data_IF_409281872922
#
_entry.id   IF_409281872922
#
_cell.length_a   1.000
_cell.length_b   1.000
_cell.length_c   1.000
_cell.angle_alpha   90.00
_cell.angle_beta   90.00
_cell.angle_gamma   90.00
#
_symmetry.space_group_name_H-M   'P 1'
#
loop_
_entity.id
_entity.type
_entity.pdbx_description
1 polymer ?
#
# COMPACT_ATOMS: atom_id res chain seq x y z
N UNK A 1 33.91 -13.85 65.90
CA UNK A 1 33.77 -13.66 64.28
C UNK A 1 32.33 -12.97 64.17
N UNK A 2 33.26 -12.33 63.77
CA UNK A 2 32.17 -10.41 63.37
C UNK A 2 31.78 -11.14 62.10
N UNK A 3 29.98 -11.05 62.07
CA UNK A 3 29.06 -10.48 60.91
C UNK A 3 28.47 -9.08 61.00
N UNK A 4 28.85 -8.39 60.16
CA UNK A 4 28.49 -7.07 59.99
C UNK A 4 26.69 -7.63 59.26
N UNK A 5 26.01 -7.27 59.83
CA UNK A 5 24.29 -7.01 59.64
C UNK A 5 24.23 -5.86 58.79
N UNK A 6 24.98 -5.38 57.59
CA UNK A 6 24.12 -4.31 56.54
C UNK A 6 22.83 -4.81 56.14
N UNK A 7 22.09 -4.13 56.73
CA UNK A 7 20.65 -3.46 56.23
C UNK A 7 20.53 -3.26 54.77
N UNK A 8 20.27 -3.26 53.61
CA UNK A 8 20.66 -2.61 52.79
C UNK A 8 19.47 -1.55 52.90
N UNK A 9 19.74 -0.41 52.96
CA UNK A 9 19.48 1.01 52.79
C UNK A 9 18.11 1.23 52.10
N UNK A 10 17.13 1.86 52.19
CA UNK A 10 15.70 2.08 51.46
C UNK A 10 16.87 2.91 49.76
N UNK A 11 15.93 2.57 48.85
CA UNK A 11 16.68 3.01 47.64
C UNK A 11 16.28 3.84 47.36
N UNK A 12 17.74 4.69 46.72
CA UNK A 12 17.65 6.33 47.13
C UNK A 12 16.79 6.72 45.45
N UNK A 13 15.77 7.78 46.13
CA UNK A 13 15.09 8.51 44.97
C UNK A 13 16.04 8.81 43.25
N UNK A 14 15.37 8.63 42.59
CA UNK A 14 15.92 8.53 41.15
C UNK A 14 15.88 9.89 41.25
N UNK A 15 17.50 10.45 40.97
CA UNK A 15 17.66 12.15 40.59
C UNK A 15 17.93 11.90 38.87
N UNK A 16 17.41 13.23 38.14
CA UNK A 16 18.46 13.87 37.02
C UNK A 16 18.71 14.87 36.81
N UNK A 17 19.98 14.87 37.09
CA UNK A 17 20.92 15.85 37.12
C UNK A 17 20.90 16.69 35.26
N UNK A 18 20.64 17.92 34.78
CA UNK A 18 20.91 18.62 33.79
C UNK A 18 22.16 19.54 33.81
N UNK A 19 23.23 19.40 32.76
CA UNK A 19 23.94 19.89 32.89
C UNK A 19 24.78 20.18 30.99
N UNK A 20 24.98 21.17 30.64
CA UNK A 20 25.06 21.55 29.15
C UNK A 20 27.07 21.39 29.28
N UNK A 21 27.62 20.66 28.12
CA UNK A 21 28.52 20.43 27.81
C UNK A 21 28.90 21.16 26.43
N UNK A 22 29.56 21.73 26.71
CA UNK A 22 30.91 22.60 25.26
C UNK A 22 31.78 21.60 25.13
N UNK A 23 31.86 21.12 23.45
CA UNK A 23 32.41 20.02 23.05
C UNK A 23 32.27 18.63 21.88
N UNK A 24 31.53 19.51 21.33
CA UNK A 24 30.96 19.31 19.67
C UNK A 24 31.82 20.08 19.01
N UNK A 25 31.66 19.39 17.60
CA UNK A 25 32.04 20.35 16.35
C UNK A 25 30.24 21.00 16.19
N UNK A 26 30.53 22.12 16.19
CA UNK A 26 29.54 22.83 15.87
C UNK A 26 28.30 23.44 16.80
N UNK A 27 27.69 22.22 17.70
CA UNK A 27 26.49 21.95 18.14
C UNK A 27 26.92 22.09 19.67
N UNK A 28 25.65 22.28 20.64
CA UNK A 28 25.52 21.99 22.25
C UNK A 28 25.02 20.42 22.33
N UNK A 29 25.32 19.88 24.19
CA UNK A 29 24.80 18.58 24.27
C UNK A 29 23.81 18.78 25.87
N UNK A 30 23.20 18.02 25.19
CA UNK A 30 22.06 17.99 26.75
C UNK A 30 22.79 16.87 28.06
N UNK A 31 23.65 16.85 28.90
CA UNK A 31 23.78 15.57 29.41
C UNK A 31 22.84 15.55 30.66
N UNK A 32 22.06 14.66 30.97
CA UNK A 32 21.21 14.34 31.76
C UNK A 32 21.84 13.19 32.65
N UNK A 33 22.57 13.59 33.72
CA UNK A 33 22.89 12.41 35.04
C UNK A 33 21.86 11.74 35.39
N UNK A 34 21.59 10.31 35.45
CA UNK A 34 20.80 9.57 36.35
C UNK A 34 21.48 8.83 37.62
N UNK A 35 21.00 9.01 38.83
CA UNK A 35 21.33 8.37 40.27
C UNK A 35 20.37 7.93 40.63
N UNK A 36 20.44 6.83 41.56
CA UNK A 36 19.26 6.24 41.97
C UNK A 36 18.95 4.78 41.41
N UNK A 37 17.69 4.42 41.70
CA UNK A 37 17.15 3.28 41.93
C UNK A 37 15.69 3.36 41.14
N UNK A 38 15.33 3.01 40.20
CA UNK A 38 13.33 3.40 39.78
C UNK A 38 13.15 1.65 39.88
N UNK A 39 11.66 1.70 41.08
CA UNK A 39 10.96 1.14 40.98
C UNK A 39 9.93 1.23 40.82
N UNK A 40 8.95 0.65 40.50
CA UNK A 40 7.25 0.20 39.58
C UNK A 40 6.45 1.60 39.65
N UNK A 41 6.60 2.65 41.02
CA UNK A 41 5.69 3.81 41.02
C UNK A 41 6.65 4.64 40.66
N UNK A 42 7.78 4.35 41.23
CA UNK A 42 8.50 5.92 40.46
C UNK A 42 8.42 6.06 38.71
N UNK A 43 8.09 5.09 38.29
CA UNK A 43 8.00 5.37 36.46
C UNK A 43 7.19 6.30 35.99
N UNK A 44 6.21 6.70 36.69
CA UNK A 44 5.42 7.73 36.09
C UNK A 44 6.03 9.63 36.69
N UNK A 45 6.22 9.53 37.50
CA UNK A 45 7.06 11.10 37.85
C UNK A 45 8.21 10.70 37.05
N UNK A 46 9.04 9.40 36.65
CA UNK A 46 10.51 9.90 36.28
C UNK A 46 10.10 10.15 34.44
N UNK A 47 9.29 9.50 33.83
CA UNK A 47 8.66 10.13 32.55
C UNK A 47 7.88 11.60 32.44
N UNK A 48 7.83 12.06 33.39
CA UNK A 48 7.32 12.77 33.30
C UNK A 48 8.43 14.32 33.28
N UNK A 49 9.31 13.90 34.01
CA UNK A 49 10.43 14.64 34.38
C UNK A 49 11.12 14.41 33.30
N UNK A 50 11.89 13.27 33.42
CA UNK A 50 12.69 12.96 31.75
C UNK A 50 11.93 13.81 30.45
N UNK A 51 10.81 14.09 30.12
CA UNK A 51 9.92 14.37 28.79
C UNK A 51 10.38 16.18 29.38
N UNK A 52 10.20 17.00 30.09
CA UNK A 52 10.32 17.87 30.46
C UNK A 52 12.10 18.16 30.57
N UNK A 53 13.15 17.26 30.36
CA UNK A 53 14.14 17.71 30.22
C UNK A 53 14.30 17.41 28.55
N UNK A 54 13.27 16.65 27.91
CA UNK A 54 13.82 16.06 26.68
C UNK A 54 13.17 17.42 25.78
N UNK A 55 11.87 17.92 26.28
CA UNK A 55 11.69 19.29 25.29
C UNK A 55 12.25 20.74 25.75
N UNK A 56 13.19 19.85 26.33
CA UNK A 56 13.82 21.63 26.69
C UNK A 56 15.21 21.55 26.06
N UNK A 57 15.54 20.25 25.70
CA UNK A 57 16.67 19.44 24.63
C UNK A 57 16.41 20.37 23.36
N UNK A 58 14.90 20.23 23.49
CA UNK A 58 14.70 19.83 21.55
C UNK A 58 14.30 21.64 21.39
N UNK A 59 13.95 22.20 22.42
CA UNK A 59 13.81 23.60 22.02
C UNK A 59 14.98 24.46 22.32
N UNK A 60 16.00 24.16 22.93
CA UNK A 60 17.45 24.27 22.45
C UNK A 60 18.20 23.82 21.51
N UNK A 61 17.66 23.23 20.60
CA UNK A 61 18.21 22.48 19.82
C UNK A 61 19.59 22.01 20.39
N UNK A 62 19.54 21.03 21.52
CA UNK A 62 20.59 20.34 21.95
C UNK A 62 20.77 18.96 22.00
N UNK A 63 21.38 18.15 21.50
CA UNK A 63 21.42 16.91 21.96
C UNK A 63 21.44 16.43 23.09
N UNK A 64 20.09 15.33 23.32
CA UNK A 64 20.09 15.09 24.97
C UNK A 64 20.91 13.64 24.80
N UNK A 65 21.43 13.64 25.68
CA UNK A 65 22.84 12.26 26.55
C UNK A 65 22.29 11.95 28.08
N UNK A 66 21.86 10.92 27.84
CA UNK A 66 21.17 9.80 29.43
C UNK A 66 22.53 9.37 29.80
N UNK A 67 23.31 9.58 30.55
CA UNK A 67 24.31 9.16 31.82
C UNK A 67 23.72 7.98 32.80
N UNK A 68 23.64 6.96 32.13
CA UNK A 68 23.13 5.51 33.30
C UNK A 68 23.63 4.97 34.14
N UNK A 69 25.24 5.37 34.50
CA UNK A 69 26.15 4.66 35.22
C UNK A 69 25.73 4.22 36.62
N UNK A 70 24.88 5.05 37.24
CA UNK A 70 24.80 5.20 38.39
C UNK A 70 23.11 4.20 38.61
N UNK A 71 22.35 3.96 37.64
CA UNK A 71 20.98 3.76 37.71
C UNK A 71 21.16 1.97 37.82
N UNK A 72 19.72 1.69 38.96
CA UNK A 72 19.58 0.39 39.29
C UNK A 72 18.23 0.01 38.70
N UNK A 73 18.05 -0.65 37.88
CA UNK A 73 16.91 -0.73 36.80
C UNK A 73 15.52 -1.72 37.94
N UNK A 74 14.72 -1.31 38.38
CA UNK A 74 13.74 -2.26 38.71
C UNK A 74 12.88 -2.53 38.10
N UNK A 75 13.05 -3.45 36.76
CA UNK A 75 11.77 -4.25 35.77
C UNK A 75 11.23 -3.42 34.25
N UNK A 76 10.23 -4.13 33.96
CA UNK A 76 10.09 -3.68 32.67
C UNK A 76 9.34 -2.31 32.52
N UNK A 77 8.98 -1.70 33.50
CA UNK A 77 8.28 -0.96 33.67
C UNK A 77 8.68 0.53 32.84
N UNK A 78 10.45 0.40 33.40
CA UNK A 78 10.89 1.48 32.94
C UNK A 78 11.66 1.95 31.52
N UNK A 79 11.30 0.21 30.31
CA UNK A 79 12.09 0.33 29.50
C UNK A 79 10.40 0.92 28.95
N UNK A 80 9.58 0.27 29.23
CA UNK A 80 8.24 0.47 28.60
C UNK A 80 8.09 2.24 28.65
N UNK A 81 8.65 3.06 30.13
CA UNK A 81 8.97 4.51 29.69
C UNK A 81 9.39 4.87 28.66
N UNK A 82 10.52 4.42 28.92
CA UNK A 82 11.61 4.74 27.48
C UNK A 82 11.02 4.67 26.41
N UNK A 83 10.31 3.36 26.15
CA UNK A 83 9.45 3.60 25.29
C UNK A 83 8.58 4.65 24.65
N UNK A 84 7.64 4.83 25.51
CA UNK A 84 6.90 5.51 25.38
C UNK A 84 7.22 7.25 24.51
N UNK A 85 8.14 7.86 26.05
CA UNK A 85 8.92 8.96 25.79
C UNK A 85 9.40 8.78 24.58
N UNK A 86 10.28 8.23 23.72
CA UNK A 86 10.60 8.54 22.63
C UNK A 86 10.06 8.00 21.71
N UNK A 87 8.72 7.28 21.82
CA UNK A 87 7.94 7.42 20.57
C UNK A 87 7.11 8.65 20.00
N UNK A 88 6.87 9.56 21.33
CA UNK A 88 5.97 10.55 21.42
C UNK A 88 6.82 11.55 21.09
N UNK A 89 8.00 11.92 21.00
CA UNK A 89 9.26 13.21 20.80
C UNK A 89 9.38 12.80 19.33
N UNK A 90 9.13 14.46 19.21
CA UNK A 90 8.98 15.23 17.46
C UNK A 90 9.91 16.15 17.23
N UNK A 91 11.24 16.33 18.00
CA UNK A 91 12.37 16.60 18.31
C UNK A 91 13.75 15.89 17.85
N UNK A 92 14.59 16.27 17.40
CA UNK A 92 15.61 15.23 16.95
C UNK A 92 15.61 14.15 17.01
N UNK A 93 15.89 12.67 16.50
CA UNK A 93 15.37 11.21 16.64
C UNK A 93 16.30 10.63 17.65
N UNK A 94 17.33 10.84 17.83
CA UNK A 94 18.69 10.34 18.22
C UNK A 94 18.42 11.05 19.86
N UNK A 95 17.95 9.27 21.02
CA UNK A 95 18.30 9.87 22.64
C UNK A 95 19.30 8.83 22.56
N UNK A 96 20.72 9.51 23.24
CA UNK A 96 21.89 8.60 23.12
C UNK A 96 21.66 8.34 24.82
N UNK A 97 22.31 7.26 24.63
CA UNK A 97 22.44 6.38 26.18
C UNK A 97 24.57 5.99 26.29
N UNK A 98 24.69 6.14 27.29
CA UNK A 98 26.03 6.18 27.88
C UNK A 98 26.30 5.59 28.66
N UNK A 99 26.81 4.44 29.25
CA UNK A 99 27.36 4.15 30.82
C UNK A 99 26.77 3.07 31.14
N UNK A 100 26.06 3.12 30.16
CA UNK A 100 24.34 1.62 31.12
C UNK A 100 24.88 0.46 31.57
N UNK A 101 24.69 0.05 32.69
CA UNK A 101 25.13 -1.15 33.07
C UNK A 101 24.63 -2.22 32.25
N UNK A 102 25.34 -3.53 32.23
CA UNK A 102 25.15 -5.17 31.44
C UNK A 102 23.45 -5.26 31.14
N UNK A 103 22.97 -5.31 32.09
CA UNK A 103 21.40 -5.61 31.80
C UNK A 103 20.49 -4.34 31.94
N UNK A 104 20.69 -3.57 31.82
CA UNK A 104 19.98 -2.08 30.84
C UNK A 104 20.34 -2.44 29.42
N UNK A 105 21.30 -2.23 29.23
CA UNK A 105 22.28 -2.55 27.90
C UNK A 105 21.33 -4.02 26.97
N UNK A 106 20.90 -5.13 27.52
CA UNK A 106 20.20 -5.68 27.06
C UNK A 106 18.86 -5.81 27.16
N UNK A 107 18.36 -5.03 28.09
CA UNK A 107 17.09 -4.83 28.13
C UNK A 107 16.54 -3.83 27.13
N UNK A 108 17.37 -2.86 27.09
CA UNK A 108 17.48 -2.06 25.92
C UNK A 108 17.21 -2.34 23.96
N UNK A 109 18.34 -3.18 24.48
CA UNK A 109 18.34 -4.20 23.30
C UNK A 109 17.27 -4.77 22.82
N UNK A 110 17.06 -5.43 23.55
CA UNK A 110 15.62 -6.78 23.49
C UNK A 110 14.18 -6.05 23.26
N UNK A 111 14.06 -4.37 23.67
CA UNK A 111 13.22 -3.67 23.21
C UNK A 111 12.89 -2.91 22.15
N UNK A 112 14.13 -3.18 21.42
CA UNK A 112 14.39 -2.54 20.20
C UNK A 112 13.39 -1.06 19.97
N UNK A 113 13.93 -0.76 20.68
CA UNK A 113 13.44 1.18 21.07
C UNK A 113 13.74 1.91 19.75
N UNK A 114 13.00 2.02 18.96
CA UNK A 114 13.26 3.45 17.70
C UNK A 114 14.10 4.50 18.06
N UNK A 115 14.81 5.44 17.39
CA UNK A 115 14.97 6.46 18.20
C UNK A 115 16.52 6.42 19.37
N UNK A 116 16.76 5.20 19.34
CA UNK A 116 17.86 5.34 21.36
C UNK A 116 18.87 4.64 20.31
N UNK A 117 20.07 5.37 20.87
CA UNK A 117 21.56 4.57 20.64
C UNK A 117 22.40 4.53 21.70
N UNK A 118 22.78 4.09 21.81
CA UNK A 118 23.07 3.20 22.89
C UNK A 118 25.01 3.14 22.86
N UNK A 119 26.09 4.04 23.65
CA UNK A 119 27.41 4.02 23.49
C UNK A 119 27.92 3.35 25.15
N UNK A 120 29.16 2.77 25.01
CA UNK A 120 30.02 2.64 25.93
C UNK A 120 30.43 3.94 26.74
N UNK A 121 30.67 4.86 26.26
CA UNK A 121 31.22 6.10 26.84
C UNK A 121 30.79 7.03 26.34
N UNK A 122 30.54 8.32 26.77
CA UNK A 122 30.37 10.00 26.07
C UNK A 122 31.01 9.91 25.37
N UNK A 123 32.61 9.55 25.35
CA UNK A 123 33.91 10.30 24.32
C UNK A 123 33.05 9.30 22.94
N UNK A 124 33.12 7.92 23.14
CA UNK A 124 32.63 7.23 21.84
C UNK A 124 31.61 7.95 21.39
N UNK A 125 30.34 8.00 22.14
CA UNK A 125 29.10 8.77 21.47
C UNK A 125 29.58 10.15 20.38
N UNK A 126 30.22 10.90 21.22
CA UNK A 126 30.70 12.47 20.92
C UNK A 126 31.55 11.99 19.69
N UNK A 127 32.66 10.89 19.14
CA UNK A 127 33.40 10.66 17.71
C UNK A 127 32.85 10.03 16.93
N UNK A 128 31.66 9.06 17.54
CA UNK A 128 30.85 8.88 16.17
C UNK A 128 29.71 9.63 15.81
N UNK A 129 29.24 10.75 16.92
CA UNK A 129 28.14 11.66 15.92
C UNK A 129 29.24 12.40 15.46
N UNK A 130 30.36 13.16 15.55
CA UNK A 130 31.19 13.99 15.09
C UNK A 130 31.36 13.65 13.85
N UNK A 131 31.92 12.08 13.73
CA UNK A 131 32.06 11.36 12.08
C UNK A 131 30.58 11.04 11.59
N UNK A 132 29.63 11.65 11.94
CA UNK A 132 28.53 11.43 11.41
C UNK A 132 27.99 12.94 10.86
N UNK A 133 28.52 13.67 11.21
CA UNK A 133 28.39 15.13 10.97
C UNK A 133 29.67 15.71 10.15
N UNK A 134 30.86 15.04 10.33
CA UNK A 134 31.87 15.32 9.59
C UNK A 134 31.60 14.75 8.01
N UNK A 135 30.77 13.30 8.38
CA UNK A 135 30.71 12.78 7.05
C UNK A 135 29.16 12.90 6.37
N UNK A 136 28.41 13.96 7.07
CA UNK A 136 27.12 14.63 6.75
C UNK A 136 27.59 16.08 5.87
N UNK A 137 29.28 16.71 6.16
CA UNK A 137 29.73 17.73 5.90
C UNK A 137 30.41 17.95 4.98
N UNK A 138 31.24 16.83 4.74
CA UNK A 138 32.50 15.96 3.53
C UNK A 138 31.63 15.18 2.82
N UNK A 139 29.77 15.08 3.24
CA UNK A 139 29.12 14.53 1.97
C UNK A 139 29.43 15.87 0.76
N UNK A 140 29.70 15.70 -0.48
CA UNK A 140 29.78 17.01 -1.11
C UNK A 140 28.12 17.75 -1.35
N UNK A 141 28.17 18.76 -1.15
CA UNK A 141 26.91 19.46 -1.38
C UNK A 141 26.62 19.21 -3.03
N UNK A 142 25.62 18.76 -3.20
CA UNK A 142 24.94 18.34 -4.57
C UNK A 142 24.28 19.28 -4.52
N UNK A 143 25.03 19.78 -5.28
CA UNK A 143 24.32 20.87 -6.41
C UNK A 143 24.48 20.10 -7.21
N UNK A 144 23.50 19.12 -8.00
CA UNK A 144 23.48 18.41 -8.77
C UNK A 144 23.91 19.26 -10.06
N UNK A 145 25.09 18.68 -10.89
CA UNK A 145 25.72 19.31 -11.76
C UNK A 145 26.07 18.45 -12.94
N UNK A 146 25.91 17.14 -12.30
CA UNK A 146 25.93 16.31 -13.23
C UNK A 146 24.80 14.97 -13.07
N UNK A 147 23.89 15.32 -13.76
CA UNK A 147 23.28 14.12 -13.96
C UNK A 147 24.03 12.37 -14.63
N UNK A 148 24.05 11.81 -13.62
CA UNK A 148 24.56 10.39 -13.97
C UNK A 148 23.78 9.92 -14.59
N UNK A 149 23.90 9.47 -16.19
CA UNK A 149 23.00 9.38 -17.12
C UNK A 149 22.29 7.70 -16.82
N UNK A 150 23.42 6.96 -15.75
CA UNK A 150 23.26 5.56 -15.93
C UNK A 150 22.70 4.78 -14.43
N UNK A 151 22.43 5.99 -14.05
CA UNK A 151 21.40 5.80 -12.08
C UNK A 151 20.10 5.99 -12.38
N UNK A 152 19.56 5.20 -12.02
CA UNK A 152 18.27 5.35 -12.34
C UNK A 152 17.83 5.92 -10.97
N UNK A 153 16.85 7.09 -11.06
CA UNK A 153 16.52 8.34 -10.66
C UNK A 153 15.32 7.17 -9.79
N UNK A 154 14.87 7.54 -7.84
CA UNK A 154 14.10 7.28 -6.99
C UNK A 154 12.81 6.60 -8.41
N UNK A 155 12.32 7.85 -9.11
CA UNK A 155 10.67 7.99 -9.28
C UNK A 155 11.37 6.70 -10.94
N UNK A 156 12.16 6.44 -10.93
CA UNK A 156 12.14 5.13 -12.50
C UNK A 156 12.81 3.95 -11.53
N UNK A 157 13.01 3.79 -10.40
CA UNK A 157 13.38 2.52 -9.36
C UNK A 157 11.40 2.43 -8.77
N UNK A 158 10.88 3.42 -8.85
CA UNK A 158 9.56 3.11 -8.29
C UNK A 158 8.61 2.85 -9.72
N UNK A 159 8.83 3.33 -10.84
CA UNK A 159 8.25 2.74 -11.90
C UNK A 159 8.51 1.58 -12.40
N UNK A 160 10.11 1.10 -11.96
CA UNK A 160 10.00 -0.20 -12.38
C UNK A 160 9.20 -1.48 -11.04
N UNK A 161 9.89 -0.87 -9.88
CA UNK A 161 8.87 -1.77 -8.47
C UNK A 161 7.79 -2.22 -9.38
N UNK A 162 7.59 -0.85 -9.50
CA UNK A 162 5.38 -1.47 -10.09
C UNK A 162 5.58 -1.90 -11.13
N UNK A 163 6.33 -1.83 -12.71
CA UNK A 163 6.28 -3.01 -13.64
C UNK A 163 6.52 -4.00 -13.30
N UNK A 164 7.32 -4.35 -12.02
CA UNK A 164 8.08 -5.77 -11.72
C UNK A 164 6.66 -6.01 -11.04
N UNK A 165 5.71 -5.41 -10.34
CA UNK A 165 4.61 -6.22 -9.38
C UNK A 165 3.31 -6.40 -9.98
N UNK A 166 3.53 -5.50 -11.50
CA UNK A 166 2.34 -6.09 -12.68
C UNK A 166 2.40 -7.06 -13.41
N UNK A 167 3.63 -7.45 -13.21
CA UNK A 167 4.72 -8.44 -14.13
C UNK A 167 4.09 -10.02 -12.74
N UNK A 168 4.42 -9.78 -11.97
CA UNK A 168 4.31 -11.14 -11.14
C UNK A 168 2.66 -11.11 -10.87
N UNK A 169 1.90 -10.29 -11.01
CA UNK A 169 0.46 -10.56 -10.79
C UNK A 169 -0.24 -11.56 -12.48
N UNK A 170 0.24 -10.87 -12.86
CA UNK A 170 -0.32 -11.80 -14.65
C UNK A 170 0.57 -12.57 -14.90
N UNK A 171 1.60 -12.89 -14.45
CA UNK A 171 2.53 -14.41 -14.42
C UNK A 171 2.00 -16.17 -14.37
N UNK A 172 1.38 -15.76 -13.16
CA UNK A 172 0.93 -16.83 -12.64
C UNK A 172 -0.36 -16.77 -13.81
N UNK A 173 -1.33 -16.57 -13.81
CA UNK A 173 -2.37 -16.26 -15.16
C UNK A 173 -1.71 -16.89 -16.56
N UNK A 174 -0.43 -15.94 -16.95
CA UNK A 174 -0.10 -16.49 -18.23
C UNK A 174 0.75 -17.42 -18.15
N UNK A 175 1.00 -18.41 -17.01
CA UNK A 175 1.48 -19.54 -16.49
C UNK A 175 0.84 -20.80 -17.39
N UNK A 176 -0.87 -20.33 -16.49
CA UNK A 176 -1.71 -21.15 -16.23
C UNK A 176 -2.57 -21.29 -17.91
N UNK A 177 -2.49 -20.24 -18.11
CA UNK A 177 -2.88 -20.30 -19.91
C UNK A 177 -2.35 -21.16 -21.05
N UNK A 178 -0.67 -20.83 -20.87
CA UNK A 178 0.37 -21.64 -21.48
C UNK A 178 0.23 -22.90 -21.39
N UNK A 179 0.24 -23.61 -19.80
CA UNK A 179 -0.57 -25.06 -19.86
C UNK A 179 -2.02 -25.69 -20.22
N UNK A 180 -2.44 -24.40 -20.38
CA UNK A 180 -4.08 -25.13 -20.50
C UNK A 180 -3.53 -25.18 -21.92
N UNK A 181 -3.38 -24.09 -23.18
CA UNK A 181 -2.95 -24.79 -24.29
C UNK A 181 -2.17 -25.63 -24.58
N UNK A 182 -0.81 -25.94 -24.12
CA UNK A 182 0.14 -26.94 -24.08
C UNK A 182 -0.65 -28.39 -24.31
N UNK A 183 -1.55 -28.58 -23.11
CA UNK A 183 -2.06 -29.46 -22.82
C UNK A 183 -3.38 -30.04 -23.89
N UNK A 184 -4.35 -28.58 -24.33
CA UNK A 184 -5.38 -29.09 -25.54
C UNK A 184 -4.70 -29.29 -26.33
N UNK A 185 -3.54 -28.67 -27.09
CA UNK A 185 -3.58 -28.45 -28.14
C UNK A 185 -1.76 -29.38 -28.43
N UNK A 186 -1.20 -30.03 -27.59
CA UNK A 186 -0.38 -30.94 -27.50
C UNK A 186 1.03 -30.21 -27.77
N UNK A 187 1.54 -28.45 -27.54
CA UNK A 187 2.46 -27.83 -27.77
C UNK A 187 3.84 -28.52 -26.96
N UNK A 188 4.88 -28.25 -28.02
CA UNK A 188 5.98 -28.51 -27.46
C UNK A 188 6.83 -28.17 -26.04
N UNK A 189 6.05 -26.62 -25.77
CA UNK A 189 6.58 -26.02 -25.24
C UNK A 189 5.96 -24.73 -24.63
N UNK A 190 6.07 -23.78 -23.49
CA UNK A 190 5.37 -22.92 -23.24
C UNK A 190 5.41 -21.17 -23.49
N UNK A 191 6.98 -21.03 -24.62
CA UNK A 191 7.38 -20.10 -25.25
C UNK A 191 7.00 -19.87 -26.83
N UNK A 192 6.04 -21.33 -27.18
CA UNK A 192 5.44 -21.61 -28.50
C UNK A 192 3.81 -21.01 -28.23
N UNK A 193 3.42 -21.45 -27.16
CA UNK A 193 2.08 -21.33 -26.59
C UNK A 193 1.85 -19.22 -26.11
N UNK A 194 3.01 -19.01 -25.44
CA UNK A 194 3.01 -17.68 -24.65
C UNK A 194 3.00 -16.84 -26.55
N UNK A 195 3.70 -17.29 -27.55
CA UNK A 195 3.64 -16.48 -28.58
C UNK A 195 2.39 -16.72 -29.62
N UNK A 196 1.56 -17.39 -29.58
CA UNK A 196 -0.02 -17.33 -30.35
C UNK A 196 -0.98 -16.46 -29.46
N UNK A 197 -0.56 -16.77 -27.87
CA UNK A 197 -1.43 -15.89 -27.38
C UNK A 197 -1.43 -14.10 -27.46
N UNK A 198 -0.02 -14.30 -27.89
CA UNK A 198 0.61 -12.78 -27.87
C UNK A 198 0.17 -12.26 -28.94
N UNK A 199 0.61 -13.04 -30.46
CA UNK A 199 -0.25 -13.02 -31.72
C UNK A 199 -1.97 -12.60 -31.61
N UNK A 200 -2.45 -13.79 -31.25
CA UNK A 200 -3.98 -13.41 -30.84
C UNK A 200 -4.02 -12.15 -30.45
N UNK A 201 -3.64 -11.40 -28.97
CA UNK A 201 -3.68 -10.37 -28.26
C UNK A 201 -3.93 -8.90 -29.42
N UNK A 202 -2.42 -9.05 -29.45
CA UNK A 202 -2.70 -7.74 -30.82
C UNK A 202 -2.96 -7.72 -32.07
N UNK A 203 -3.82 -9.28 -32.80
CA UNK A 203 -4.65 -9.06 -33.95
C UNK A 203 -5.97 -8.61 -33.42
N UNK A 204 -6.69 -8.86 -31.95
CA UNK A 204 -8.04 -8.31 -31.83
C UNK A 204 -7.85 -7.19 -30.63
N UNK A 205 -6.56 -6.44 -30.82
CA UNK A 205 -6.46 -5.48 -29.83
C UNK A 205 -7.03 -5.65 -28.40
N UNK A 206 -7.05 -6.93 -27.75
CA UNK A 206 -7.34 -7.51 -26.39
C UNK A 206 -6.18 -7.17 -25.65
N UNK A 207 -6.40 -6.76 -24.36
CA UNK A 207 -5.37 -7.12 -23.45
C UNK A 207 -5.05 -8.15 -23.19
N UNK A 208 -3.45 -8.60 -23.19
CA UNK A 208 -3.13 -10.51 -23.06
C UNK A 208 -3.50 -10.54 -21.66
N UNK A 209 -3.26 -10.01 -20.69
CA UNK A 209 -4.51 -10.28 -19.33
C UNK A 209 -5.46 -10.87 -19.60
N UNK A 210 -6.60 -10.53 -20.13
CA UNK A 210 -7.70 -10.56 -20.31
C UNK A 210 -8.17 -11.36 -20.90
N UNK A 211 -7.01 -12.17 -22.66
CA UNK A 211 -7.47 -12.85 -23.45
C UNK A 211 -6.69 -14.24 -22.56
N UNK A 212 -5.99 -14.30 -21.56
CA UNK A 212 -5.09 -15.45 -20.78
C UNK A 212 -5.82 -15.91 -19.87
N UNK A 213 -6.61 -14.91 -19.45
CA UNK A 213 -8.05 -15.13 -17.88
C UNK A 213 -8.92 -16.10 -18.87
N UNK A 214 -9.47 -15.26 -19.95
CA UNK A 214 -10.58 -16.09 -20.69
C UNK A 214 -9.96 -17.39 -21.52
N UNK A 215 -8.96 -17.89 -21.79
CA UNK A 215 -8.67 -19.00 -22.41
C UNK A 215 -8.50 -19.80 -20.59
N UNK A 216 -7.87 -19.61 -19.40
CA UNK A 216 -8.22 -20.68 -18.71
C UNK A 216 -9.52 -20.81 -18.13
N UNK A 217 -10.71 -19.89 -17.93
CA UNK A 217 -11.90 -19.56 -17.73
C UNK A 217 -12.65 -20.42 -18.76
N UNK A 218 -12.71 -20.81 -20.17
CA UNK A 218 -12.71 -20.89 -21.03
C UNK A 218 -12.67 -22.48 -20.99
N UNK A 219 -14.21 -23.48 -21.17
CA UNK A 219 -14.14 -24.76 -21.41
C UNK A 219 -13.35 -25.12 -23.02
N UNK A 220 -13.02 -26.43 -23.01
CA UNK A 220 -12.00 -27.06 -24.10
C UNK A 220 -12.76 -26.81 -25.19
N UNK A 221 -12.51 -27.06 -26.29
CA UNK A 221 -13.35 -27.15 -27.46
C UNK A 221 -13.64 -28.76 -28.03
N UNK A 222 -14.33 -29.05 -28.04
CA UNK A 222 -15.27 -30.30 -28.56
C UNK A 222 -15.59 -30.56 -29.93
N UNK A 223 -14.64 -29.58 -30.89
CA UNK A 223 -14.17 -30.24 -32.27
C UNK A 223 -13.58 -28.94 -33.30
N UNK A 224 -14.01 -28.53 -34.41
CA UNK A 224 -13.48 -27.73 -35.77
C UNK A 224 -13.78 -26.66 -35.06
N UNK A 225 -14.73 -26.53 -34.58
CA UNK A 225 -14.97 -24.90 -33.97
C UNK A 225 -15.19 -25.43 -32.36
N UNK A 226 -14.62 -23.50 -31.89
CA UNK A 226 -14.63 -24.03 -30.17
C UNK A 226 -15.68 -23.13 -29.80
N UNK A 227 -16.69 -22.51 -30.45
CA UNK A 227 -18.31 -22.11 -29.80
C UNK A 227 -19.25 -22.72 -31.25
N UNK A 228 -19.33 -24.00 -31.14
CA UNK A 228 -20.39 -23.62 -32.31
C UNK A 228 -21.83 -23.50 -32.49
N UNK A 229 -22.42 -23.55 -33.17
CA UNK A 229 -23.46 -22.26 -33.20
C UNK A 229 -23.66 -20.76 -32.83
N UNK A 230 -22.62 -20.46 -32.56
CA UNK A 230 -22.27 -18.82 -31.75
C UNK A 230 -23.13 -17.96 -32.88
N UNK A 231 -24.21 -16.99 -32.59
CA UNK A 231 -24.59 -16.03 -33.42
C UNK A 231 -24.23 -14.68 -32.98
N UNK A 232 -23.45 -13.83 -34.79
CA UNK A 232 -23.19 -12.44 -34.05
C UNK A 232 -24.25 -12.26 -33.48
N UNK A 233 -24.27 -10.86 -32.05
CA UNK A 233 -24.67 -10.21 -31.28
C UNK A 233 -24.39 -8.88 -31.59
N UNK A 234 -25.81 -7.93 -31.66
CA UNK A 234 -25.68 -6.80 -31.92
C UNK A 234 -25.09 -5.88 -30.76
N UNK A 235 -24.47 -4.68 -30.88
CA UNK A 235 -24.24 -4.12 -29.85
C UNK A 235 -25.49 -3.52 -29.20
N UNK A 236 -25.19 -3.70 -27.84
CA UNK A 236 -26.62 -3.60 -26.94
C UNK A 236 -26.52 -1.63 -26.67
N UNK A 237 -27.35 -0.81 -26.45
CA UNK A 237 -27.81 0.12 -26.77
C UNK A 237 -27.31 0.85 -25.13
N UNK A 238 -26.20 1.66 -25.78
CA UNK A 238 -25.08 2.01 -25.20
C UNK A 238 -25.35 3.76 -25.05
N UNK A 239 -26.67 4.33 -24.15
CA UNK A 239 -27.49 5.60 -24.15
C UNK A 239 -26.57 6.69 -23.45
N UNK A 240 -25.48 6.37 -22.22
CA UNK A 240 -24.68 6.91 -21.38
C UNK A 240 -23.10 7.10 -22.43
N UNK A 241 -23.05 5.26 -22.56
CA UNK A 241 -21.49 5.03 -23.04
C UNK A 241 -21.30 5.06 -24.56
N UNK A 242 -22.43 5.12 -25.05
CA UNK A 242 -21.99 5.45 -26.39
C UNK A 242 -21.60 6.83 -26.99
N UNK A 243 -22.02 7.84 -26.42
CA UNK A 243 -21.84 9.16 -26.40
C UNK A 243 -21.16 9.63 -27.18
N UNK A 244 -20.84 10.23 -28.29
CA UNK A 244 -19.30 10.28 -28.98
C UNK A 244 -18.90 9.43 -30.19
N UNK A 245 -19.38 8.59 -30.45
CA UNK A 245 -19.40 7.59 -31.59
C UNK A 245 -18.13 6.51 -31.69
N UNK A 246 -17.80 6.49 -29.88
CA UNK A 246 -16.65 5.32 -29.88
C UNK A 246 -16.94 4.46 -30.33
N UNK A 247 -15.89 3.36 -30.76
CA UNK A 247 -15.80 1.85 -31.24
C UNK A 247 -16.00 1.23 -29.95
N UNK A 248 -17.16 -0.06 -29.70
CA UNK A 248 -17.12 -0.13 -28.77
C UNK A 248 -16.45 -1.57 -28.59
N UNK A 249 -15.53 -1.90 -29.50
CA UNK A 249 -14.37 -3.14 -29.88
C UNK A 249 -13.31 -2.46 -29.15
N UNK A 250 -13.25 -1.34 -28.93
CA UNK A 250 -11.79 -0.29 -28.43
C UNK A 250 -12.21 -0.61 -26.33
N UNK A 251 -11.69 -1.88 -25.76
CA UNK A 251 -11.89 -2.01 -24.85
C UNK A 251 -11.76 -0.79 -24.05
N UNK A 252 -10.03 -0.06 -23.70
CA UNK A 252 -9.73 0.90 -23.16
C UNK A 252 -10.55 1.94 -23.30
N UNK A 253 -11.05 2.63 -24.40
CA UNK A 253 -12.03 3.35 -24.61
C UNK A 253 -12.98 3.40 -23.54
N UNK A 254 -13.79 2.33 -23.78
CA UNK A 254 -14.89 2.02 -23.12
C UNK A 254 -14.71 1.92 -21.76
N UNK A 255 -13.91 1.66 -21.10
CA UNK A 255 -13.39 1.56 -20.02
C UNK A 255 -13.44 2.90 -19.49
N UNK A 256 -12.64 4.19 -19.72
CA UNK A 256 -11.94 4.98 -19.50
C UNK A 256 -13.19 5.77 -20.00
N UNK A 257 -14.25 5.68 -20.76
CA UNK A 257 -15.35 6.53 -21.18
C UNK A 257 -16.48 5.84 -19.71
N UNK A 258 -16.27 4.90 -19.30
CA UNK A 258 -17.44 4.38 -17.76
C UNK A 258 -16.98 5.42 -16.73
N UNK A 259 -15.39 5.18 -16.45
CA UNK A 259 -14.81 6.43 -15.44
C UNK A 259 -15.22 7.32 -15.44
N UNK A 260 -15.39 8.30 -16.72
CA UNK A 260 -14.93 10.06 -16.82
C UNK A 260 -16.81 10.09 -16.57
N UNK A 261 -17.50 9.16 -17.18
CA UNK A 261 -18.95 9.42 -17.64
C UNK A 261 -19.31 10.02 -15.98
N UNK A 262 -18.60 8.34 -15.36
CA UNK A 262 -19.19 8.48 -13.55
C UNK A 262 -18.51 9.70 -12.73
N UNK A 263 -17.28 10.05 -13.20
CA UNK A 263 -17.04 11.13 -12.13
C UNK A 263 -17.57 12.33 -12.64
N UNK A 264 -18.26 12.87 -13.85
CA UNK A 264 -18.85 13.89 -14.06
C UNK A 264 -20.66 13.32 -13.51
N UNK A 265 -20.76 12.57 -13.61
CA UNK A 265 -22.23 12.59 -12.37
C UNK A 265 -22.10 12.41 -11.22
N UNK A 266 -21.00 11.96 -11.01
CA UNK A 266 -20.47 12.26 -9.37
C UNK A 266 -19.95 13.30 -8.62
N UNK A 267 -19.59 14.36 -9.76
CA UNK A 267 -18.71 15.27 -9.42
C UNK A 267 -17.88 15.10 -8.61
N UNK A 268 -17.43 13.86 -9.06
CA UNK A 268 -15.97 13.10 -8.25
C UNK A 268 -14.46 13.69 -8.68
N UNK A 269 -13.53 13.81 -7.74
CA UNK A 269 -12.71 14.45 -8.54
C UNK A 269 -11.41 13.12 -8.51
N UNK A 270 -11.55 11.89 -7.75
CA UNK A 270 -11.11 10.67 -8.39
C UNK A 270 -12.45 10.03 -8.25
N UNK A 271 -11.28 8.32 -8.51
CA UNK A 271 -11.96 7.25 -8.79
C UNK A 271 -11.31 6.03 -9.50
N UNK A 272 -12.00 5.12 -10.02
CA UNK A 272 -11.12 3.54 -10.22
C UNK A 272 -12.39 2.79 -10.87
N UNK A 273 -12.31 1.95 -11.38
CA UNK A 273 -12.66 1.04 -12.35
C UNK A 273 -12.17 -0.39 -12.39
N UNK A 274 -12.60 -1.62 -11.64
CA UNK A 274 -12.34 -2.71 -11.33
C UNK A 274 -13.03 -3.88 -11.82
N UNK A 275 -12.79 -4.79 -12.06
CA UNK A 275 -13.57 -5.64 -13.27
C UNK A 275 -13.39 -7.02 -12.64
N UNK A 276 -13.89 -8.49 -12.33
CA UNK A 276 -14.14 -9.78 -12.32
C UNK A 276 -13.01 -10.01 -13.10
N UNK A 277 -11.53 -10.75 -12.74
CA UNK A 277 -10.71 -11.63 -13.60
C UNK A 277 -11.41 -13.19 -13.63
N UNK A 278 -11.79 -13.32 -14.71
CA UNK A 278 -12.50 -14.88 -14.37
C UNK A 278 -11.70 -16.03 -14.31
N UNK A 279 -10.12 -16.17 -14.54
CA UNK A 279 -9.66 -17.09 -14.18
C UNK A 279 -9.66 -16.93 -13.00
N UNK A 280 -9.13 -15.80 -11.86
CA UNK A 280 -9.22 -16.13 -10.45
C UNK A 280 -10.14 -15.71 -9.30
N UNK A 281 -11.39 -15.31 -10.27
CA UNK A 281 -12.31 -14.39 -9.10
C UNK A 281 -12.26 -13.65 -8.40
N UNK A 282 -11.18 -12.39 -8.92
CA UNK A 282 -11.00 -11.48 -8.04
C UNK A 282 -10.89 -10.14 -8.50
N UNK A 283 -11.27 -9.00 -8.23
CA UNK A 283 -10.98 -7.60 -8.40
C UNK A 283 -9.86 -7.08 -9.00
N UNK A 284 -9.60 -6.85 -10.59
CA UNK A 284 -8.94 -6.28 -11.23
C UNK A 284 -8.78 -4.94 -11.51
N UNK A 285 -7.87 -3.83 -10.81
CA UNK A 285 -7.87 -2.55 -11.66
C UNK A 285 -7.89 -2.54 -13.13
N UNK A 286 -8.73 -1.92 -13.48
CA UNK A 286 -9.37 -1.53 -14.67
C UNK A 286 -8.17 -0.20 -15.54
N UNK A 287 -8.88 0.70 -14.52
CA UNK A 287 -8.46 2.47 -15.36
C UNK A 287 -8.76 3.09 -13.48
N UNK A 288 -8.17 4.09 -13.84
CA UNK A 288 -8.02 5.17 -12.29
C UNK A 288 -7.81 6.64 -12.57
N UNK A 289 -8.27 7.58 -12.72
CA UNK A 289 -7.91 9.34 -12.23
C UNK A 289 -8.03 9.91 -10.80
N UNK A 290 -7.17 10.79 -10.86
CA UNK A 290 -7.22 11.15 -9.91
C UNK A 290 -7.03 10.16 -8.24
N UNK A 291 -6.42 8.99 -8.41
CA UNK A 291 -5.55 8.76 -7.26
C UNK A 291 -4.47 8.51 -7.09
N UNK A 292 -3.92 9.00 -5.63
CA UNK A 292 -2.82 8.52 -5.42
C UNK A 292 -1.92 7.28 -5.76
N UNK A 293 -0.85 7.20 -6.36
CA UNK A 293 0.12 6.42 -6.34
C UNK A 293 0.37 5.09 -5.58
N UNK A 294 0.00 5.68 -4.39
CA UNK A 294 0.48 4.63 -3.01
C UNK A 294 -1.10 4.14 -2.76
N UNK A 295 -2.09 4.85 -2.90
CA UNK A 295 -3.30 4.42 -2.94
C UNK A 295 -3.66 3.22 -3.84
N UNK A 296 -3.25 3.22 -4.89
CA UNK A 296 -3.53 2.19 -6.28
C UNK A 296 -2.59 0.94 -5.99
N UNK A 297 -0.99 0.98 -5.16
CA UNK A 297 -0.15 0.30 -4.48
C UNK A 297 -0.91 -0.70 -3.62
N UNK A 298 -1.12 -0.04 -3.03
CA UNK A 298 -2.17 -0.99 -1.71
C UNK A 298 -3.58 -1.62 -2.45
N UNK A 299 -4.18 -1.05 -3.34
CA UNK A 299 -5.39 -1.50 -4.13
C UNK A 299 -5.04 -2.65 -4.68
N UNK A 300 -4.28 -2.70 -5.43
CA UNK A 300 -3.20 -4.09 -6.18
C UNK A 300 -2.98 -4.42 -5.40
N UNK A 301 -2.47 -4.64 -4.24
CA UNK A 301 -1.91 -5.46 -3.18
C UNK A 301 -3.06 -6.39 -2.23
N UNK A 302 -3.89 -5.57 -1.97
CA UNK A 302 -5.20 -5.82 -0.63
C UNK A 302 -5.99 -7.67 -1.12
N UNK A 303 -5.98 -8.04 -0.62
CA UNK A 303 -7.09 -9.44 -0.46
C UNK A 303 -8.30 -8.29 -0.97
N UNK A 304 -8.92 -9.27 -1.26
CA UNK A 304 -10.62 -8.16 -1.66
C UNK A 304 -11.51 -8.86 -0.70
N UNK A 305 -11.24 -8.59 0.88
CA UNK A 305 -11.47 -8.74 2.06
C UNK A 305 -11.73 -7.21 3.44
N UNK A 306 -12.81 -6.50 3.09
CA UNK A 306 -13.01 -5.20 4.23
C UNK A 306 -12.51 -4.18 3.81
N UNK A 307 -12.53 -4.36 1.84
CA UNK A 307 -12.48 -3.01 1.39
C UNK A 307 -14.10 -2.70 1.06
N UNK A 308 -14.70 -0.90 0.81
CA UNK A 308 -16.56 -0.85 -0.07
C UNK A 308 -16.36 -1.50 -1.41
N UNK A 309 -15.27 -1.47 -2.33
CA UNK A 309 -15.85 -2.67 -3.31
C UNK A 309 -15.97 -3.73 -3.54
N UNK A 310 -15.47 -4.54 -2.48
CA UNK A 310 -15.43 -6.11 -2.35
C UNK A 310 -16.64 -6.03 -1.43
N UNK A 311 -17.00 -5.12 -0.55
CA UNK A 311 -18.04 -5.29 0.05
C UNK A 311 -19.41 -4.94 -1.14
N UNK A 312 -19.35 -3.87 -2.07
CA UNK A 312 -20.35 -3.84 -3.15
C UNK A 312 -20.36 -5.23 -3.67
N UNK A 313 -19.54 -5.67 -4.05
CA UNK A 313 -19.27 -6.89 -5.14
C UNK A 313 -20.03 -7.87 -4.06
N UNK A 314 -19.67 -8.10 -2.64
CA UNK A 314 -20.24 -9.11 -2.22
C UNK A 314 -21.97 -8.97 -2.06
N UNK A 315 -21.99 -7.55 -1.22
CA UNK A 315 -23.63 -7.85 -1.27
C UNK A 315 -24.50 -7.37 -2.54
N UNK A 316 -23.71 -6.97 -3.56
CA UNK A 316 -24.42 -6.43 -4.82
C UNK A 316 -25.34 -5.46 -5.19
N UNK A 317 -24.84 -4.69 -4.32
CA UNK A 317 -25.58 -3.39 -3.85
C UNK A 317 -24.71 -2.12 -3.73
N UNK A 318 -24.60 -1.34 -4.05
CA UNK A 318 -23.86 0.03 -3.72
C UNK A 318 -23.42 0.59 -2.04
N UNK A 319 -22.36 0.62 -1.98
CA UNK A 319 -21.71 1.03 -0.96
C UNK A 319 -21.42 2.44 -0.59
N UNK A 320 -21.58 3.29 -0.04
CA UNK A 320 -21.78 4.58 0.28
C UNK A 320 -20.90 4.83 1.88
N UNK A 321 -19.55 5.35 1.78
CA UNK A 321 -18.65 5.73 2.71
C UNK A 321 -19.05 7.32 2.95
N UNK A 322 -19.57 8.00 3.84
CA UNK A 322 -19.62 9.12 3.53
C UNK A 322 -18.45 9.49 4.57
N UNK A 323 -17.79 9.39 5.69
CA UNK A 323 -16.72 9.87 6.00
C UNK A 323 -16.23 8.46 6.34
N UNK A 324 -14.80 8.11 5.95
CA UNK A 324 -13.71 7.31 6.17
C UNK A 324 -13.31 7.16 7.69
N UNK A 325 -13.14 8.45 8.53
CA UNK A 325 -12.48 8.35 9.76
C UNK A 325 -13.76 7.95 10.61
N UNK A 326 -14.80 7.68 10.40
CA UNK A 326 -16.10 7.17 11.14
C UNK A 326 -16.81 5.92 10.92
N UNK A 327 -16.10 5.59 9.36
CA UNK A 327 -17.05 4.71 8.98
C UNK A 327 -16.50 2.89 9.74
N UNK A 328 -17.37 2.38 10.37
CA UNK A 328 -16.69 1.21 11.24
C UNK A 328 -16.29 -0.05 10.57
N UNK A 329 -17.18 -0.01 9.33
CA UNK A 329 -17.00 -1.37 8.26
C UNK A 329 -15.65 -1.12 7.40
N UNK A 330 -15.12 -0.28 7.50
CA UNK A 330 -13.50 -0.29 6.86
C UNK A 330 -12.59 -0.70 8.08
N UNK A 331 -11.67 -1.70 7.49
CA UNK A 331 -10.65 -2.01 8.43
C UNK A 331 -9.83 -1.08 8.77
N UNK A 332 -8.98 -0.87 9.65
CA UNK A 332 -8.11 0.14 10.17
C UNK A 332 -6.71 0.29 9.06
N UNK A 333 -6.34 -0.79 8.24
CA UNK A 333 -5.62 -0.64 7.39
C UNK A 333 -5.89 0.06 6.01
N UNK A 334 -7.22 -0.21 6.03
CA UNK A 334 -7.96 0.64 4.57
C UNK A 334 -8.08 2.02 4.99
N UNK A 335 -8.67 2.23 6.16
CA UNK A 335 -9.38 3.68 6.71
C UNK A 335 -7.93 4.65 6.71
N UNK A 336 -6.49 3.58 7.36
CA UNK A 336 -5.00 4.60 6.99
C UNK A 336 -4.92 4.88 5.39
N UNK A 337 -4.63 3.84 4.67
CA UNK A 337 -4.39 4.54 3.66
C UNK A 337 -5.38 5.75 3.01
N UNK A 338 -6.61 5.47 2.90
CA UNK A 338 -8.10 6.18 2.55
C UNK A 338 -7.23 7.69 3.06
N UNK A 339 -7.02 7.73 4.39
CA UNK A 339 -7.18 8.62 4.63
C UNK A 339 -5.44 9.54 4.50
N UNK A 340 -4.62 9.19 4.69
CA UNK A 340 -2.90 9.42 3.94
C UNK A 340 -3.30 9.94 2.42
N UNK A 341 -3.67 9.52 1.47
CA UNK A 341 -4.29 9.79 0.13
C UNK A 341 -4.91 11.00 -0.12
N UNK A 342 -5.57 11.26 1.28
CA UNK A 342 -6.87 12.51 1.18
C UNK A 342 -8.23 12.04 0.69
N UNK A 343 -8.28 10.88 0.61
CA UNK A 343 -9.98 10.22 0.27
C UNK A 343 -10.76 10.30 2.28
N UNK A 344 -11.65 11.05 1.99
CA UNK A 344 -12.65 11.30 3.38
C UNK A 344 -14.33 10.93 3.26
N UNK A 345 -14.40 10.44 1.92
CA UNK A 345 -15.53 9.83 1.35
C UNK A 345 -15.60 8.92 0.25
N UNK A 346 -16.11 8.04 -0.21
CA UNK A 346 -16.09 7.24 -1.61
C UNK A 346 -17.36 6.52 -1.59
N UNK A 347 -17.99 6.06 -2.75
CA UNK A 347 -19.06 5.56 -3.52
C UNK A 347 -18.68 4.33 -4.13
N UNK A 348 -19.17 3.25 -4.01
CA UNK A 348 -18.96 2.18 -4.53
C UNK A 348 -19.88 1.48 -5.52
N UNK A 349 -20.23 1.32 -6.63
CA UNK A 349 -21.47 0.69 -7.14
C UNK A 349 -21.06 -0.34 -8.41
N UNK A 350 -21.79 -1.49 -7.30
CA UNK A 350 -21.52 -2.63 -8.45
C UNK A 350 -21.88 -3.18 -10.23
N UNK A 351 -21.33 -3.25 -10.81
CA UNK A 351 -21.73 -3.89 -12.03
C UNK A 351 -22.13 -5.09 -12.17
N UNK A 352 -23.63 -5.34 -12.34
CA UNK A 352 -24.36 -6.59 -12.72
C UNK A 352 -24.98 -6.86 -13.76
N UNK A 353 -24.56 -7.95 -13.99
CA UNK A 353 -24.82 -8.83 -15.07
C UNK A 353 -26.16 -9.17 -15.28
N UNK A 354 -27.14 -9.38 -16.06
CA UNK A 354 -28.40 -9.86 -16.51
C UNK A 354 -28.84 -11.16 -15.51
N UNK A 355 -27.90 -11.75 -15.19
CA UNK A 355 -27.66 -13.08 -14.43
C UNK A 355 -27.61 -12.02 -12.82
N UNK A 356 -27.51 -11.38 -12.56
CA UNK A 356 -27.32 -10.28 -11.12
C UNK A 356 -26.15 -11.14 -10.66
N UNK A 357 -25.15 -11.52 -11.06
CA UNK A 357 -23.82 -11.52 -10.66
C UNK A 357 -23.10 -10.19 -11.26
N UNK A 358 -21.99 -10.09 -9.83
CA UNK A 358 -21.59 -9.04 -10.30
C UNK A 358 -19.86 -9.03 -10.99
N UNK A 359 -19.83 -8.27 -12.14
CA UNK A 359 -18.95 -8.51 -12.95
C UNK A 359 -17.86 -7.04 -12.64
N UNK A 360 -18.01 -6.18 -11.82
CA UNK A 360 -17.10 -4.94 -11.87
C UNK A 360 -17.70 -4.22 -10.65
N UNK A 361 -16.99 -3.25 -10.37
CA UNK A 361 -17.24 -2.17 -8.95
C UNK A 361 -16.34 -0.65 -9.87
N UNK A 362 -17.30 0.00 -9.93
CA UNK A 362 -17.13 1.91 -10.27
C UNK A 362 -17.14 2.57 -8.94
N UNK A 363 -16.21 3.07 -8.38
CA UNK A 363 -15.69 3.60 -7.01
C UNK A 363 -15.03 4.81 -7.49
N UNK A 364 -15.80 5.88 -6.90
CA UNK A 364 -15.52 7.45 -6.92
C UNK A 364 -15.55 7.83 -5.50
N UNK A 365 -14.67 8.81 -5.27
CA UNK A 365 -13.83 9.59 -4.33
C UNK A 365 -14.12 10.61 -4.20
N UNK A 366 -14.50 11.15 -2.79
CA UNK A 366 -14.13 12.92 -2.17
C UNK A 366 -13.09 13.15 -1.45
N UNK A 367 -12.55 14.04 -1.46
CA UNK A 367 -11.70 15.18 -0.49
C UNK A 367 -11.85 15.75 0.89
N UNK A 368 -13.70 15.87 0.35
CA UNK A 368 -14.37 15.99 1.48
C UNK A 368 -15.10 15.19 2.22
N UNK A 369 -15.49 15.05 3.72
CA UNK A 369 -16.26 13.71 4.39
C UNK A 369 -18.01 14.68 3.85
N UNK A 370 -18.67 13.72 4.48
CA UNK A 370 -19.93 13.85 4.65
C UNK A 370 -20.72 13.68 2.85
N UNK A 371 -19.93 13.54 2.16
CA UNK A 371 -20.69 13.35 0.51
C UNK A 371 -21.55 12.49 0.30
N UNK A 372 -22.95 12.64 -0.29
CA UNK A 372 -24.02 11.59 -0.69
C UNK A 372 -24.61 12.33 -1.61
N UNK A 373 -24.23 10.85 -2.69
CA UNK A 373 -24.90 11.49 -3.69
C UNK A 373 -26.69 11.71 -3.90
N UNK A 374 -26.49 12.38 -4.62
CA UNK A 374 -28.63 12.87 -4.91
C UNK A 374 -28.47 11.91 -5.28
N UNK A 375 -30.16 11.33 -5.21
CA UNK A 375 -30.89 10.39 -5.67
C UNK A 375 -30.79 10.09 -7.62
N UNK A 376 -30.92 11.34 -8.02
CA UNK A 376 -30.67 11.73 -9.63
C UNK A 376 -29.14 11.04 -10.00
N UNK A 377 -28.11 11.33 -9.20
CA UNK A 377 -26.91 11.06 -9.43
C UNK A 377 -26.81 9.65 -9.76
N UNK A 378 -27.18 8.81 -8.12
CA UNK A 378 -27.45 7.78 -7.67
C UNK A 378 -28.26 6.63 -8.64
N UNK A 379 -28.80 7.30 -9.52
CA UNK A 379 -29.84 6.39 -10.53
C UNK A 379 -29.11 6.42 -11.65
N UNK A 380 -28.10 7.36 -12.09
CA UNK A 380 -27.33 8.04 -13.41
C UNK A 380 -26.40 7.11 -13.14
N UNK A 381 -25.66 7.17 -12.62
CA UNK A 381 -24.50 5.72 -12.14
C UNK A 381 -25.44 4.42 -12.24
N UNK A 382 -26.26 4.06 -11.29
CA UNK A 382 -26.99 2.89 -11.83
C UNK A 382 -27.02 2.32 -13.28
N UNK A 383 -27.57 3.52 -13.87
CA UNK A 383 -27.47 3.25 -15.42
C UNK A 383 -26.05 3.03 -15.89
N UNK A 384 -25.32 4.04 -15.78
CA UNK A 384 -24.01 3.54 -16.53
C UNK A 384 -23.23 2.35 -16.12
N UNK A 385 -23.48 1.60 -14.85
CA UNK A 385 -23.49 0.07 -14.47
C UNK A 385 -24.06 -0.42 -14.81
N UNK A 386 -25.29 -0.87 -15.46
CA UNK A 386 -26.08 -1.16 -16.51
C UNK A 386 -25.80 -1.77 -17.83
N UNK A 387 -25.48 -0.27 -18.37
CA UNK A 387 -24.77 -0.32 -19.67
C UNK A 387 -23.13 -0.68 -19.62
N UNK A 388 -22.57 -0.47 -18.44
CA UNK A 388 -21.14 -1.13 -18.56
C UNK A 388 -21.22 -2.72 -18.41
N UNK A 389 -22.42 -3.57 -17.58
CA UNK A 389 -22.49 -4.64 -17.91
C UNK A 389 -23.07 -5.38 -18.91
N UNK A 390 -24.10 -4.65 -19.49
CA UNK A 390 -24.48 -4.99 -21.07
C UNK A 390 -23.41 -4.95 -22.01
N UNK A 391 -22.37 -3.93 -21.98
CA UNK A 391 -21.02 -3.83 -22.73
C UNK A 391 -19.83 -5.17 -22.43
N UNK A 392 -20.01 -5.44 -21.31
CA UNK A 392 -18.84 -6.57 -21.16
C UNK A 392 -19.67 -7.46 -21.37
N UNK A 393 -20.88 -8.06 -21.05
CA UNK A 393 -21.24 -9.00 -21.92
C UNK A 393 -21.35 -9.29 -23.34
N UNK A 394 -21.71 -8.16 -24.42
CA UNK A 394 -21.52 -8.28 -25.37
C UNK A 394 -19.92 -8.61 -26.00
N UNK A 395 -18.58 -7.56 -24.80
CA UNK A 395 -17.46 -7.62 -25.50
C UNK A 395 -16.94 -9.04 -25.18
N UNK A 396 -17.18 -9.57 -24.23
CA UNK A 396 -16.60 -10.63 -23.92
C UNK A 396 -17.23 -11.96 -25.23
N UNK A 397 -18.70 -11.82 -25.32
CA UNK A 397 -19.59 -13.07 -26.31
C UNK A 397 -19.48 -12.67 -27.78
N UNK A 398 -18.80 -11.14 -28.18
CA UNK A 398 -18.51 -11.54 -29.50
C UNK A 398 -16.54 -11.11 -30.07
N UNK A 399 -16.19 -9.72 -29.17
CA UNK A 399 -14.54 -9.52 -29.39
C UNK A 399 -13.95 -10.97 -28.67
N UNK A 400 -13.89 -11.24 -27.30
CA UNK A 400 -12.93 -11.98 -26.76
C UNK A 400 -13.24 -13.98 -27.00
N UNK A 401 -14.68 -14.56 -27.30
CA UNK A 401 -14.83 -15.30 -28.18
C UNK A 401 -14.56 -15.98 -29.69
N UNK A 402 -14.43 -14.53 -30.67
CA UNK A 402 -13.75 -14.28 -31.77
C UNK A 402 -12.27 -14.57 -31.57
N UNK A 403 -11.63 -14.18 -30.96
CA UNK A 403 -10.63 -14.02 -30.06
C UNK A 403 -9.70 -15.31 -29.80
N UNK A 404 -10.66 -16.25 -29.01
CA UNK A 404 -10.53 -17.61 -28.69
C UNK A 404 -10.69 -18.53 -29.42
N UNK A 405 -11.76 -18.13 -30.42
CA UNK A 405 -12.10 -18.69 -32.19
C UNK A 405 -11.10 -18.90 -33.05
N UNK A 406 -10.33 -17.62 -32.86
CA UNK A 406 -8.89 -17.29 -33.96
C UNK A 406 -8.02 -18.39 -33.34
N UNK A 407 -7.82 -18.10 -32.10
CA UNK A 407 -6.80 -18.83 -31.30
C UNK A 407 -6.51 -20.67 -31.51
N UNK A 408 -8.00 -21.12 -31.55
CA UNK A 408 -8.57 -22.51 -31.51
C UNK A 408 -7.67 -22.73 -32.88
N UNK A 409 -7.99 -22.06 -34.25
CA UNK A 409 -7.82 -22.36 -35.69
C UNK A 409 -6.02 -22.39 -35.54
N UNK A 410 -5.63 -21.44 -35.49
CA UNK A 410 -4.51 -21.34 -35.47
C UNK A 410 -3.58 -22.30 -34.92
N UNK A 411 -4.25 -22.91 -33.75
CA UNK A 411 -3.15 -24.10 -32.74
C UNK A 411 -3.61 -25.61 -33.79
N UNK A 412 -4.81 -25.37 -34.29
CA UNK A 412 -5.48 -26.58 -34.73
C UNK A 412 -5.38 -27.01 -35.73
N UNK A 413 -4.38 -26.27 -36.86
CA UNK A 413 -3.82 -26.00 -38.07
C UNK A 413 -2.36 -26.02 -38.04
N UNK A 414 -1.87 -25.89 -37.01
CA UNK A 414 -0.42 -25.93 -36.32
C UNK A 414 0.25 -27.74 -35.96
N UNK A 415 -0.68 -28.25 -35.91
CA UNK A 415 -0.41 -29.75 -35.18
C UNK A 415 -1.15 -30.48 -35.97
#
# INVERSE_FOLDING_TARGET
MKASSDRPGAPAPLVIESSVVEGLPAEGALLLRMSGSLDAQGAEAWAEALRGHLDQADRAGLRPVLDMAHVQLGGAAVLRTLSETTRVRTGRPDLIIVRARPGVREAVHLARLDGVRLFATLDEALRELARTATRVEELPTWRSQMSDPLRPSYEELHKEVRALRARVRTAPVIGMAQGTLMVRYGLPDSGSAFRVLRETSQRFNVPLRVLVSAVVAARPPDGEEWFPGRLPLPVPQLRLLGRGGRDPRCRRQMIDTVLHESLAVGRAPAGYVQFVDPAVGTLAPETHYGCAETFLDHLVRGRDEGTPDALARTRRRRVSVPDVAADTLLSEDWRRVLLTTGTRALHSVPVLSSAGSCTGVITLHWAEAGHRPTAAQAETVALLAAETAAWLSWYHRSVLLDALEHLHRVLSDSG
#
